data_IF_261854431842
#
_entry.id   IF_261854431842
#
_cell.length_a   1.000
_cell.length_b   1.000
_cell.length_c   1.000
_cell.angle_alpha   90.00
_cell.angle_beta   90.00
_cell.angle_gamma   90.00
#
_symmetry.space_group_name_H-M   'P 1'
#
loop_
_entity.id
_entity.type
_entity.pdbx_description
1 polymer ?
#
# COMPACT_ATOMS: atom_id res chain seq x y z
N UNK A 1 -9.39 -6.54 28.31
CA UNK A 1 -8.86 -7.73 28.71
C UNK A 1 -9.55 -8.30 28.10
N UNK A 2 -10.40 -8.77 27.52
CA UNK A 2 -10.93 -9.91 27.08
C UNK A 2 -10.36 -10.14 25.48
N UNK A 3 -9.89 -9.31 24.96
CA UNK A 3 -9.01 -8.78 23.75
C UNK A 3 -7.73 -9.04 23.29
N UNK A 4 -6.99 -8.81 24.72
CA UNK A 4 -5.85 -9.03 25.51
C UNK A 4 -5.49 -10.29 25.68
N UNK A 5 -6.40 -11.66 26.63
CA UNK A 5 -5.81 -12.53 27.47
C UNK A 5 -5.21 -13.67 26.51
N UNK A 6 -5.61 -13.72 24.98
CA UNK A 6 -5.05 -14.53 23.81
C UNK A 6 -3.58 -14.04 23.38
N UNK A 7 -3.25 -13.00 23.15
CA UNK A 7 -2.58 -12.01 22.75
C UNK A 7 -1.07 -11.93 23.88
N UNK A 8 -1.33 -11.02 25.18
CA UNK A 8 0.03 -11.31 26.05
C UNK A 8 -0.15 -11.93 27.31
N UNK A 9 0.74 -11.91 28.20
CA UNK A 9 0.73 -11.90 29.55
C UNK A 9 0.19 -10.74 30.56
N UNK A 10 -1.32 -10.88 30.77
CA UNK A 10 -1.86 -10.33 31.64
C UNK A 10 -1.74 -10.53 33.18
N UNK A 11 -1.11 -9.09 33.79
CA UNK A 11 -1.19 -9.10 35.58
C UNK A 11 -1.87 -8.30 35.82
N UNK A 12 -2.86 -8.37 36.38
CA UNK A 12 -3.89 -7.21 36.98
C UNK A 12 -3.28 -6.42 37.96
N UNK A 13 -3.71 -5.40 38.51
CA UNK A 13 -3.30 -4.40 39.08
C UNK A 13 -4.38 -3.92 40.27
N UNK A 14 -4.19 -3.21 40.83
CA UNK A 14 -4.52 -2.36 41.72
C UNK A 14 -4.32 -1.40 41.50
N UNK A 15 -3.90 0.11 41.33
CA UNK A 15 -3.34 1.10 41.09
C UNK A 15 -4.04 2.19 42.27
N UNK A 16 -2.95 3.01 42.68
CA UNK A 16 -3.14 4.32 43.82
C UNK A 16 -3.89 3.39 45.31
N UNK A 17 -3.98 1.95 45.24
CA UNK A 17 -4.40 1.27 46.47
C UNK A 17 -4.33 2.18 47.79
N UNK A 18 -3.30 2.87 48.12
CA UNK A 18 -3.59 4.02 49.40
C UNK A 18 -4.82 4.90 49.30
N UNK A 19 -5.41 4.98 48.11
CA UNK A 19 -6.55 6.00 48.23
C UNK A 19 -8.05 4.64 49.08
N UNK A 20 -7.56 3.13 49.39
CA UNK A 20 -8.49 2.38 49.27
C UNK A 20 -8.36 1.62 50.94
N UNK A 21 -9.42 1.56 51.41
CA UNK A 21 -9.30 0.59 53.06
C UNK A 21 -8.64 -0.30 52.86
N UNK A 22 -7.89 -1.38 53.94
CA UNK A 22 -7.74 -2.30 53.74
C UNK A 22 -9.04 -3.56 53.70
N UNK A 23 -9.96 -3.32 54.32
CA UNK A 23 -11.10 -4.16 54.49
C UNK A 23 -11.93 -3.90 52.93
N UNK A 24 -12.08 -2.42 52.85
CA UNK A 24 -12.67 -2.39 51.22
C UNK A 24 -11.45 -3.24 50.02
N UNK A 25 -10.22 -3.30 50.04
CA UNK A 25 -9.78 -3.65 49.19
C UNK A 25 -9.53 -4.92 49.43
N UNK A 26 -9.82 -6.01 50.39
CA UNK A 26 -10.16 -7.32 50.26
C UNK A 26 -11.73 -7.59 49.59
N UNK A 27 -12.58 -7.07 49.69
CA UNK A 27 -13.66 -7.20 49.30
C UNK A 27 -13.82 -6.82 47.39
N UNK A 28 -13.00 -5.67 47.08
CA UNK A 28 -12.36 -5.55 45.57
C UNK A 28 -11.84 -6.27 45.47
N UNK A 29 -10.66 -7.01 45.44
CA UNK A 29 -9.99 -7.70 44.86
C UNK A 29 -10.79 -9.30 44.91
N UNK A 30 -11.69 -9.48 45.35
CA UNK A 30 -12.28 -10.65 45.21
C UNK A 30 -13.69 -10.62 43.87
N UNK A 31 -14.20 -9.12 44.06
CA UNK A 31 -15.26 -8.43 43.03
C UNK A 31 -14.51 -8.57 41.25
N UNK A 32 -13.10 -8.29 41.95
CA UNK A 32 -12.71 -8.15 40.41
C UNK A 32 -12.33 -9.75 40.12
N UNK A 33 -11.47 -10.28 40.61
CA UNK A 33 -11.69 -11.75 40.54
C UNK A 33 -12.31 -12.86 39.80
N UNK A 34 -14.07 -12.46 40.63
CA UNK A 34 -15.15 -13.41 40.32
C UNK A 34 -15.78 -12.20 38.68
N UNK A 35 -15.64 -10.91 38.41
CA UNK A 35 -15.42 -10.84 37.11
C UNK A 35 -14.77 -11.13 35.84
N UNK A 36 -13.51 -11.36 36.39
CA UNK A 36 -12.31 -11.67 35.41
C UNK A 36 -12.73 -13.20 35.02
N UNK A 37 -13.47 -14.12 36.10
CA UNK A 37 -13.96 -15.21 36.11
C UNK A 37 -15.05 -15.52 35.49
N UNK A 38 -16.23 -14.41 35.61
CA UNK A 38 -17.39 -14.77 34.60
C UNK A 38 -17.09 -14.18 33.28
N UNK A 39 -16.18 -13.53 33.17
CA UNK A 39 -16.33 -13.17 32.03
C UNK A 39 -15.19 -14.21 30.89
N UNK A 40 -14.47 -15.05 31.71
CA UNK A 40 -13.49 -16.19 31.14
C UNK A 40 -12.23 -15.40 30.66
N UNK A 41 -12.03 -14.34 31.28
CA UNK A 41 -10.50 -13.36 30.98
C UNK A 41 -9.19 -14.12 31.73
N UNK A 42 -8.76 -14.86 30.92
CA UNK A 42 -7.47 -15.50 31.09
C UNK A 42 -6.51 -14.16 31.75
N UNK A 43 -5.69 -14.36 32.63
CA UNK A 43 -4.49 -13.48 33.07
C UNK A 43 -3.73 -14.71 33.63
N UNK A 44 -2.21 -13.95 33.80
CA UNK A 44 -1.07 -14.74 34.10
C UNK A 44 -0.89 -15.84 35.22
N UNK A 45 -1.16 -16.52 35.51
CA UNK A 45 -0.55 -17.51 36.41
C UNK A 45 0.86 -17.96 36.58
N UNK A 46 1.20 -18.08 37.77
CA UNK A 46 2.73 -18.28 38.06
C UNK A 46 3.26 -19.91 37.93
N UNK A 47 3.72 -19.75 37.28
CA UNK A 47 4.35 -21.59 37.23
C UNK A 47 4.42 -21.81 38.56
N UNK A 48 3.46 -23.06 38.99
CA UNK A 48 3.58 -23.95 40.42
C UNK A 48 4.27 -25.17 40.01
N UNK A 49 4.70 -25.72 38.94
CA UNK A 49 5.31 -26.88 38.63
C UNK A 49 6.88 -27.27 39.11
N UNK A 50 7.54 -26.36 38.88
CA UNK A 50 9.03 -26.09 39.82
C UNK A 50 8.39 -26.11 41.61
N UNK A 51 9.16 -27.69 41.91
CA UNK A 51 8.69 -27.04 43.37
C UNK A 51 9.72 -26.09 44.31
N UNK A 52 10.56 -25.93 43.75
CA UNK A 52 11.49 -24.70 44.41
C UNK A 52 11.18 -23.71 44.63
N UNK A 53 10.25 -23.35 43.79
CA UNK A 53 9.42 -21.99 43.60
C UNK A 53 7.91 -22.14 43.40
N UNK A 54 7.40 -23.29 43.23
CA UNK A 54 5.55 -23.37 43.94
C UNK A 54 5.29 -23.09 45.09
N UNK A 55 5.88 -22.69 46.32
CA UNK A 55 5.15 -22.44 47.12
C UNK A 55 5.15 -20.63 47.35
N UNK A 56 6.43 -20.35 47.09
CA UNK A 56 6.44 -19.04 45.98
C UNK A 56 5.45 -18.14 45.15
N UNK A 57 5.05 -19.23 44.25
CA UNK A 57 4.40 -18.92 42.91
C UNK A 57 2.71 -18.59 43.63
N UNK A 58 2.30 -20.08 44.85
CA UNK A 58 1.19 -20.00 45.09
C UNK A 58 0.54 -19.09 45.84
N UNK A 59 2.10 -18.73 46.83
CA UNK A 59 1.01 -17.11 47.45
C UNK A 59 1.27 -16.08 46.58
N UNK A 60 2.08 -16.29 45.93
CA UNK A 60 2.17 -14.83 44.63
C UNK A 60 0.51 -14.79 44.21
N UNK A 61 0.29 -15.91 43.40
CA UNK A 61 -1.03 -16.14 42.73
C UNK A 61 -2.20 -15.59 43.59
N UNK A 62 -1.87 -15.87 44.90
CA UNK A 62 -3.31 -15.41 45.48
C UNK A 62 -3.26 -13.96 46.15
N UNK A 63 -2.14 -12.84 45.62
CA UNK A 63 -2.45 -11.66 45.89
C UNK A 63 -2.67 -11.03 45.13
N UNK A 64 -3.15 -12.09 43.36
CA UNK A 64 -3.40 -11.09 42.23
C UNK A 64 -4.85 -10.74 42.55
N UNK A 65 -5.30 -9.79 42.06
CA UNK A 65 -4.78 -8.48 41.41
C UNK A 65 -3.67 -7.65 42.84
N UNK A 66 -2.51 -7.37 42.32
CA UNK A 66 -1.53 -6.41 43.22
C UNK A 66 -1.77 -5.17 43.75
N UNK A 67 -2.09 -4.91 44.97
CA UNK A 67 -2.23 -3.53 45.09
C UNK A 67 -1.10 -3.01 45.53
N UNK A 68 -0.91 -1.72 44.40
CA UNK A 68 -0.32 -1.17 44.32
C UNK A 68 0.34 0.84 44.63
N UNK A 69 1.26 0.95 45.04
CA UNK A 69 1.42 2.57 45.19
C UNK A 69 2.56 2.75 44.67
N UNK A 70 2.64 3.88 43.36
CA UNK A 70 3.89 4.23 42.89
C UNK A 70 4.09 5.64 43.45
N UNK A 71 5.31 5.68 44.05
CA UNK A 71 6.02 7.36 44.01
C UNK A 71 7.42 7.10 43.81
N UNK A 72 8.03 8.32 43.19
CA UNK A 72 9.27 8.60 42.51
C UNK A 72 9.97 9.89 44.37
N UNK A 73 9.02 10.58 45.13
CA UNK A 73 9.93 11.08 45.84
C UNK A 73 10.46 10.28 46.97
N UNK A 74 11.63 10.30 47.78
CA UNK A 74 12.09 9.49 48.84
C UNK A 74 12.25 10.85 50.38
N UNK A 75 11.11 9.81 51.18
CA UNK A 75 11.43 10.52 52.54
C UNK A 75 11.93 10.22 53.53
N UNK A 76 12.49 10.75 54.49
CA UNK A 76 13.26 10.03 55.09
C UNK A 76 12.59 9.70 56.52
N UNK A 77 12.48 8.37 56.58
CA UNK A 77 11.81 7.45 57.51
C UNK A 77 12.98 6.98 58.73
N UNK A 78 13.05 7.66 60.05
CA UNK A 78 13.94 7.19 60.93
C UNK A 78 15.17 7.80 59.99
N UNK A 79 16.14 6.81 60.16
CA UNK A 79 17.81 6.66 59.85
C UNK A 79 17.93 6.20 58.14
N UNK A 80 16.14 5.81 56.85
CA UNK A 80 16.69 5.61 55.62
C UNK A 80 15.75 6.42 54.82
N UNK A 81 16.34 7.30 54.09
CA UNK A 81 15.43 7.39 52.35
C UNK A 81 14.90 6.40 52.02
N UNK A 82 13.47 6.39 51.81
CA UNK A 82 12.41 5.28 51.40
C UNK A 82 11.55 6.05 50.19
N UNK A 83 11.40 5.25 49.09
CA UNK A 83 10.37 5.58 48.29
C UNK A 83 9.05 5.69 49.13
N UNK A 84 8.18 6.99 48.49
CA UNK A 84 7.20 7.24 49.99
C UNK A 84 6.08 8.03 49.38
N UNK A 85 4.85 8.03 49.85
CA UNK A 85 3.78 9.35 49.87
C UNK A 85 3.50 10.27 51.14
N UNK A 86 3.99 11.31 51.01
CA UNK A 86 3.42 11.94 52.07
C UNK A 86 2.25 12.27 52.27
N UNK A 87 1.59 12.41 53.07
CA UNK A 87 0.20 13.28 53.50
C UNK A 87 -0.05 13.70 54.78
N UNK A 88 -1.06 14.78 54.81
CA UNK A 88 -0.87 15.27 56.57
C UNK A 88 -1.22 14.54 57.16
N UNK A 89 -1.80 13.01 57.20
CA UNK A 89 -2.11 11.80 57.95
C UNK A 89 -1.24 11.13 58.47
N UNK A 90 -0.43 11.25 57.27
CA UNK A 90 0.81 10.23 57.88
C UNK A 90 1.79 9.78 56.36
N UNK A 91 2.82 8.73 56.26
CA UNK A 91 3.37 8.62 55.33
C UNK A 91 3.45 6.89 54.55
N UNK A 92 2.89 7.11 53.54
CA UNK A 92 2.88 5.81 52.76
C UNK A 92 4.08 4.87 51.66
N UNK A 93 5.13 4.80 52.62
CA UNK A 93 5.85 3.96 52.13
C UNK A 93 5.49 2.41 51.08
N UNK A 94 6.36 3.03 50.06
CA UNK A 94 6.13 2.11 48.63
C UNK A 94 6.81 0.38 48.63
N UNK A 95 7.91 0.69 49.45
CA UNK A 95 8.64 -0.92 50.00
C UNK A 95 8.30 -1.58 51.41
N UNK A 96 7.08 -1.28 51.62
CA UNK A 96 6.54 -1.50 52.87
C UNK A 96 5.37 -2.68 52.78
N UNK A 97 5.68 -3.97 52.59
CA UNK A 97 4.37 -4.54 52.38
C UNK A 97 3.48 -4.99 53.37
N UNK A 98 3.18 -4.03 54.51
CA UNK A 98 2.42 -3.94 55.43
C UNK A 98 1.37 -2.56 54.70
N UNK A 99 1.93 -1.90 53.37
CA UNK A 99 0.93 -0.55 53.30
C UNK A 99 0.36 -1.29 51.94
N UNK A 100 1.22 -2.28 50.94
CA UNK A 100 0.99 -2.14 49.61
C UNK A 100 1.99 -3.65 48.73
N UNK A 101 1.01 -4.25 48.00
CA UNK A 101 2.30 -4.88 47.05
C UNK A 101 3.01 -4.99 46.09
N UNK A 102 3.43 -3.95 46.14
CA UNK A 102 4.62 -3.64 45.47
C UNK A 102 5.70 -4.41 45.51
N UNK A 103 6.15 -4.58 46.84
CA UNK A 103 7.68 -5.70 46.98
C UNK A 103 7.27 -7.05 45.76
N UNK A 104 6.11 -7.30 46.47
CA UNK A 104 5.70 -8.54 45.88
C UNK A 104 4.99 -8.84 44.18
N UNK A 105 5.00 -7.75 43.56
CA UNK A 105 4.81 -7.73 42.13
C UNK A 105 6.15 -7.24 41.37
N UNK A 106 7.19 -6.49 42.26
CA UNK A 106 8.70 -6.55 41.82
C UNK A 106 9.55 -7.93 42.10
N UNK A 107 9.07 -8.48 42.82
CA UNK A 107 9.94 -9.79 43.19
C UNK A 107 9.54 -10.98 41.51
N UNK A 108 8.46 -10.82 41.50
CA UNK A 108 7.63 -11.63 40.55
C UNK A 108 7.89 -11.43 38.81
N UNK A 109 7.98 -9.65 38.72
CA UNK A 109 8.31 -9.55 37.57
C UNK A 109 10.06 -9.73 37.04
N UNK A 110 11.18 -9.35 38.21
CA UNK A 110 11.89 -9.13 37.77
C UNK A 110 12.72 -9.73 38.07
N UNK A 111 12.19 -11.16 39.37
CA UNK A 111 13.66 -11.85 39.86
C UNK A 111 13.25 -13.46 39.35
N UNK A 112 11.91 -13.58 39.64
CA UNK A 112 11.66 -15.05 39.40
C UNK A 112 10.92 -15.37 38.29
N UNK A 113 10.13 -14.95 37.70
CA UNK A 113 8.66 -15.19 36.87
C UNK A 113 9.36 -14.61 35.09
N UNK A 114 10.52 -13.97 34.86
CA UNK A 114 10.58 -13.17 33.76
C UNK A 114 10.89 -13.87 32.57
N UNK A 115 11.74 -15.34 32.84
CA UNK A 115 11.84 -16.49 31.72
C UNK A 115 10.48 -17.15 31.40
N UNK A 116 9.45 -17.69 32.59
CA UNK A 116 8.63 -18.10 31.88
C UNK A 116 7.42 -16.85 31.32
N UNK A 117 7.38 -15.91 31.94
CA UNK A 117 6.48 -14.77 30.94
C UNK A 117 7.00 -14.64 28.93
N UNK A 118 8.58 -15.09 29.07
CA UNK A 118 9.29 -15.19 27.97
C UNK A 118 8.44 -16.39 27.27
N UNK A 119 8.94 -17.69 27.75
CA UNK A 119 8.28 -18.45 27.37
C UNK A 119 7.02 -19.08 27.09
N UNK A 120 6.29 -18.53 27.62
CA UNK A 120 4.49 -18.40 27.48
C UNK A 120 4.06 -17.45 26.58
N UNK A 121 4.97 -16.26 26.42
CA UNK A 121 4.92 -15.21 25.39
C UNK A 121 5.06 -16.18 23.63
N UNK A 122 6.54 -16.99 24.18
CA UNK A 122 6.77 -17.56 22.89
C UNK A 122 5.82 -18.71 21.96
N UNK A 123 5.53 -19.59 23.26
CA UNK A 123 5.19 -21.20 22.66
C UNK A 123 3.58 -21.14 22.97
N UNK A 124 2.84 -20.02 22.96
CA UNK A 124 1.48 -20.11 23.68
C UNK A 124 1.05 -18.71 22.59
N UNK A 125 1.16 -17.41 23.08
CA UNK A 125 0.53 -16.32 22.27
C UNK A 125 1.57 -16.03 20.66
N UNK A 126 2.53 -16.13 20.94
CA UNK A 126 3.54 -15.92 18.93
C UNK A 126 2.84 -16.94 18.70
N UNK A 127 2.52 -18.48 18.96
CA UNK A 127 2.43 -19.28 18.00
C UNK A 127 1.07 -19.51 17.59
N UNK A 128 0.34 -19.01 18.66
CA UNK A 128 -1.48 -18.32 18.25
C UNK A 128 -1.08 -17.57 16.90
N UNK A 129 -0.34 -16.40 17.24
CA UNK A 129 -0.45 -15.48 16.09
C UNK A 129 0.20 -15.72 15.15
N UNK A 130 0.92 -16.90 15.07
CA UNK A 130 1.84 -17.27 13.73
C UNK A 130 1.20 -18.36 12.88
N UNK A 131 -0.01 -19.28 13.68
CA UNK A 131 -0.78 -19.78 13.34
C UNK A 131 -1.95 -19.33 12.13
N UNK A 132 -2.85 -18.50 12.81
CA UNK A 132 -3.29 -17.62 12.02
C UNK A 132 -2.99 -16.87 11.17
N UNK A 133 -1.74 -16.74 11.38
CA UNK A 133 -1.42 -15.16 10.02
C UNK A 133 -0.90 -16.69 8.83
N UNK A 134 -0.39 -17.77 9.19
CA UNK A 134 0.37 -18.76 8.54
C UNK A 134 -1.33 -19.30 7.58
N UNK A 135 -2.12 -19.15 8.45
CA UNK A 135 -3.93 -19.78 7.60
C UNK A 135 -4.05 -18.69 6.69
N UNK A 136 -4.15 -17.30 7.29
CA UNK A 136 -4.51 -16.11 6.47
C UNK A 136 -3.21 -15.86 5.18
N UNK A 137 -1.73 -16.23 5.46
CA UNK A 137 -1.51 -16.72 4.03
C UNK A 137 -1.84 -17.52 3.18
N UNK A 138 -2.51 -18.62 3.07
CA UNK A 138 -2.72 -20.05 2.71
C UNK A 138 -1.93 -21.06 3.05
N UNK A 139 -1.48 -21.08 3.95
CA UNK A 139 -0.41 -22.23 5.13
C UNK A 139 -1.51 -22.90 6.01
N UNK A 140 -2.17 -23.79 5.38
CA UNK A 140 -2.64 -24.99 6.03
C UNK A 140 -2.12 -26.67 6.39
N UNK A 141 -1.99 -27.11 7.21
CA UNK A 141 -1.46 -28.48 7.95
C UNK A 141 -2.02 -29.33 7.25
N UNK A 142 -3.46 -29.47 6.54
CA UNK A 142 -4.52 -30.03 5.80
C UNK A 142 -4.57 -29.69 4.39
N UNK A 143 -4.58 -30.59 3.71
CA UNK A 143 -5.54 -30.60 2.25
C UNK A 143 -6.40 -30.73 2.47
N UNK A 144 -7.79 -30.69 1.21
CA UNK A 144 -8.61 -30.69 1.04
C UNK A 144 -9.63 -32.19 1.17
N UNK A 145 -8.34 -33.31 1.92
CA UNK A 145 -8.44 -34.75 2.03
C UNK A 145 -8.25 -34.93 3.23
N UNK A 146 -7.87 -34.09 4.11
CA UNK A 146 -7.72 -34.23 5.28
C UNK A 146 -6.27 -34.49 6.13
N UNK A 147 -5.38 -34.90 4.36
CA UNK A 147 -3.84 -35.48 4.37
C UNK A 147 -2.81 -34.42 5.21
N UNK A 148 -1.71 -34.53 5.99
CA UNK A 148 -1.27 -33.53 6.34
C UNK A 148 -0.20 -33.08 4.95
N UNK A 149 0.09 -31.70 5.10
CA UNK A 149 0.94 -31.23 3.57
C UNK A 149 2.04 -30.68 4.41
N UNK A 150 3.02 -30.79 3.49
CA UNK A 150 4.37 -30.75 3.91
C UNK A 150 4.44 -28.71 3.82
N UNK A 151 5.07 -28.27 4.49
CA UNK A 151 5.32 -26.88 4.49
C UNK A 151 6.02 -26.31 3.30
N UNK A 152 6.97 -26.92 2.84
CA UNK A 152 7.57 -26.98 1.38
C UNK A 152 6.90 -27.43 0.04
N UNK A 153 5.34 -28.48 -0.01
CA UNK A 153 4.91 -28.53 -0.68
C UNK A 153 4.12 -27.69 -0.72
N UNK A 154 3.57 -27.02 -0.06
CA UNK A 154 2.81 -25.60 -0.15
C UNK A 154 3.49 -24.31 -0.80
N UNK A 155 4.75 -24.29 -0.24
CA UNK A 155 5.66 -23.36 -1.02
C UNK A 155 6.03 -23.83 -2.76
N UNK A 156 6.65 -24.96 -2.76
CA UNK A 156 6.66 -25.14 -4.11
C UNK A 156 5.48 -24.91 -4.80
N UNK A 157 4.21 -25.36 -4.53
CA UNK A 157 2.60 -25.11 -5.01
C UNK A 157 2.09 -23.78 -5.68
N UNK A 158 2.40 -22.98 -4.39
CA UNK A 158 2.33 -21.17 -4.67
C UNK A 158 3.95 -20.81 -5.59
N UNK A 159 4.78 -20.94 -5.83
CA UNK A 159 5.92 -20.59 -6.54
C UNK A 159 5.55 -21.22 -7.81
N UNK A 160 5.18 -22.52 -8.28
CA UNK A 160 4.00 -23.20 -9.81
C UNK A 160 2.90 -21.99 -9.55
N UNK A 161 2.34 -21.74 -8.94
CA UNK A 161 1.05 -20.80 -9.36
C UNK A 161 1.44 -19.61 -9.86
N UNK A 162 2.73 -18.97 -8.85
CA UNK A 162 3.11 -17.46 -9.16
C UNK A 162 3.46 -17.40 -10.84
N UNK A 163 4.53 -18.79 -10.81
CA UNK A 163 5.12 -18.65 -12.25
C UNK A 163 4.18 -18.77 -13.38
N UNK A 164 3.24 -19.68 -13.39
CA UNK A 164 2.03 -19.70 -14.35
C UNK A 164 1.20 -18.21 -14.53
N UNK A 165 1.07 -17.97 -13.67
CA UNK A 165 0.51 -16.39 -13.62
C UNK A 165 1.24 -15.16 -14.27
N UNK A 166 3.08 -15.73 -13.48
CA UNK A 166 3.35 -14.71 -14.69
C UNK A 166 3.98 -14.90 -16.31
N UNK A 167 3.68 -16.20 -16.36
CA UNK A 167 3.47 -16.76 -18.03
C UNK A 167 2.38 -16.31 -18.54
N UNK A 168 0.80 -16.13 -17.86
CA UNK A 168 -0.25 -15.89 -18.45
C UNK A 168 -0.21 -14.39 -18.42
N UNK A 169 0.60 -13.29 -17.88
CA UNK A 169 0.61 -12.18 -18.22
C UNK A 169 1.65 -12.00 -19.10
N UNK A 170 2.52 -12.77 -19.47
CA UNK A 170 3.64 -12.57 -20.22
C UNK A 170 2.91 -12.80 -21.81
N UNK A 171 1.77 -14.08 -21.99
CA UNK A 171 1.37 -14.25 -22.84
C UNK A 171 0.33 -13.23 -23.37
N UNK A 172 -0.63 -12.77 -22.19
CA UNK A 172 -1.49 -11.82 -22.43
C UNK A 172 -0.48 -10.63 -23.01
N UNK A 173 0.36 -9.97 -22.55
CA UNK A 173 1.60 -9.27 -23.40
C UNK A 173 1.82 -9.42 -24.73
N UNK A 174 2.42 -10.66 -24.66
CA UNK A 174 2.53 -10.99 -26.31
C UNK A 174 1.73 -10.44 -27.17
N UNK A 175 0.58 -11.93 -27.32
CA UNK A 175 -0.89 -11.69 -27.81
C UNK A 175 -1.22 -10.17 -27.68
N UNK A 176 -1.08 -9.06 -27.05
CA UNK A 176 -1.48 -7.89 -26.97
C UNK A 176 -0.36 -6.75 -28.32
N UNK A 177 0.57 -7.27 -27.98
CA UNK A 177 2.28 -6.64 -28.80
C UNK A 177 1.57 -7.27 -30.10
N UNK A 178 1.37 -8.72 -30.95
CA UNK A 178 1.09 -8.93 -32.01
C UNK A 178 -0.42 -8.53 -32.43
N UNK A 179 -1.31 -8.31 -31.59
CA UNK A 179 -2.49 -7.32 -32.02
C UNK A 179 -2.26 -6.03 -32.43
N UNK A 180 -1.09 -5.26 -31.66
CA UNK A 180 -1.08 -3.87 -32.18
C UNK A 180 -0.21 -3.64 -33.59
N UNK A 181 0.67 -4.93 -33.36
CA UNK A 181 1.68 -4.46 -34.42
C UNK A 181 0.47 -4.81 -35.93
N UNK A 182 -0.31 -5.75 -35.74
CA UNK A 182 -1.51 -5.80 -36.58
C UNK A 182 -1.80 -4.74 -37.42
N UNK A 183 -2.73 -4.08 -36.47
CA UNK A 183 -3.25 -2.64 -36.35
C UNK A 183 -2.20 -1.40 -37.20
N UNK A 184 -1.55 -1.95 -36.34
CA UNK A 184 -0.25 -0.77 -37.25
C UNK A 184 0.59 -1.10 -38.66
N UNK A 185 0.36 -2.02 -38.86
CA UNK A 185 0.75 -2.76 -40.52
C UNK A 185 -0.37 -2.76 -41.31
N UNK A 186 -1.83 -2.95 -41.07
CA UNK A 186 -2.72 -2.03 -41.16
C UNK A 186 -2.93 -0.93 -41.98
N UNK A 187 -3.16 0.00 -40.89
CA UNK A 187 -2.84 1.40 -40.72
C UNK A 187 -1.83 1.86 -42.28
N UNK A 188 -0.56 1.20 -41.72
CA UNK A 188 -0.06 1.82 -42.67
C UNK A 188 -0.04 1.09 -44.14
N UNK A 189 -0.62 0.19 -44.31
CA UNK A 189 -0.79 -0.10 -45.53
C UNK A 189 -1.78 0.46 -46.16
N UNK A 190 -2.90 0.90 -45.74
CA UNK A 190 -3.81 2.13 -45.55
C UNK A 190 -3.28 3.23 -46.16
N UNK A 191 -2.35 3.95 -45.61
CA UNK A 191 -1.92 5.13 -45.73
C UNK A 191 -0.73 4.91 -46.68
N UNK A 192 0.02 3.91 -47.10
CA UNK A 192 0.96 3.63 -48.30
C UNK A 192 0.04 3.87 -49.75
N UNK A 193 -1.18 3.15 -49.87
CA UNK A 193 -2.32 2.87 -50.18
C UNK A 193 -2.90 4.06 -50.81
N UNK A 194 -3.21 5.07 -50.11
CA UNK A 194 -3.58 6.40 -50.09
C UNK A 194 -2.65 7.53 -50.68
N UNK A 195 -1.20 7.33 -50.06
CA UNK A 195 0.10 8.06 -51.01
C UNK A 195 0.41 7.75 -52.05
N UNK A 196 -0.35 6.19 -52.88
CA UNK A 196 0.14 5.34 -53.67
C UNK A 196 -1.12 6.22 -55.03
N UNK A 197 -2.14 6.44 -54.45
CA UNK A 197 -3.36 6.37 -55.52
C UNK A 197 -3.45 8.72 -55.44
N UNK A 198 -2.91 9.09 -54.32
CA UNK A 198 -2.43 10.34 -55.02
C UNK A 198 -1.04 11.10 -55.45
N UNK A 199 -0.32 9.82 -55.67
CA UNK A 199 0.58 10.21 -56.41
C UNK A 199 0.01 9.81 -57.91
N UNK A 200 -0.67 9.01 -58.16
CA UNK A 200 -1.32 8.63 -59.61
C UNK A 200 -1.80 9.71 -60.41
N UNK A 201 -2.77 10.24 -59.18
CA UNK A 201 -3.73 11.60 -59.38
C UNK A 201 -2.97 12.62 -59.90
N UNK A 202 -1.85 13.10 -59.16
CA UNK A 202 -0.75 14.16 -59.35
C UNK A 202 -0.17 13.67 -60.33
N UNK A 203 0.00 12.73 -60.75
CA UNK A 203 1.25 12.09 -62.63
C UNK A 203 0.07 12.86 -63.28
N UNK A 204 -1.15 11.88 -63.12
CA UNK A 204 -2.43 12.10 -64.19
C UNK A 204 -2.35 13.82 -64.65
N UNK A 205 -2.78 14.37 -63.48
CA UNK A 205 -2.95 15.73 -63.32
C UNK A 205 -1.69 16.86 -63.95
N UNK A 206 -0.55 16.33 -63.69
CA UNK A 206 0.24 17.21 -64.00
C UNK A 206 0.64 16.64 -65.94
N UNK A 207 0.45 15.61 -66.43
CA UNK A 207 0.46 14.98 -67.64
C UNK A 207 -0.77 16.24 -68.67
N UNK A 208 -1.69 16.53 -68.02
CA UNK A 208 -3.03 17.08 -68.70
C UNK A 208 -2.51 18.40 -68.46
N UNK A 209 -1.92 19.09 -67.58
CA UNK A 209 -1.63 20.49 -67.57
C UNK A 209 -0.75 20.90 -68.56
N UNK A 210 0.40 19.86 -68.58
CA UNK A 210 1.74 19.86 -69.18
C UNK A 210 1.36 19.89 -70.91
N UNK A 211 -0.01 19.00 -71.25
CA UNK A 211 -0.49 18.78 -72.89
C UNK A 211 -0.71 20.51 -72.79
N UNK A 212 -1.69 20.90 -71.64
CA UNK A 212 -2.52 22.11 -72.08
C UNK A 212 -1.64 23.47 -71.77
N UNK A 213 -0.29 23.29 -71.13
CA UNK A 213 0.73 24.38 -71.83
C UNK A 213 1.21 23.87 -73.28
N UNK A 214 1.75 22.69 -73.61
CA UNK A 214 2.28 22.68 -74.76
C UNK A 214 0.92 23.32 -76.02
N UNK A 215 -0.18 22.76 -75.95
CA UNK A 215 -1.00 23.45 -76.63
C UNK A 215 -1.27 24.67 -76.82
N UNK A 216 -0.99 25.58 -75.61
CA UNK A 216 -1.34 26.88 -75.40
C UNK A 216 0.05 27.67 -76.27
N UNK A 217 0.92 26.92 -75.89
CA UNK A 217 2.48 26.87 -76.06
C UNK A 217 2.17 27.28 -78.05
N UNK A 218 1.71 26.56 -78.61
CA UNK A 218 1.66 26.00 -79.62
C UNK A 218 0.63 27.46 -80.73
N UNK A 219 -0.72 27.53 -79.91
CA UNK A 219 -1.12 28.55 -79.88
C UNK A 219 -0.58 30.41 -79.98
N UNK A 220 0.08 30.18 -78.94
CA UNK A 220 1.16 31.61 -79.26
C UNK A 220 1.94 31.39 -80.07
N UNK A 221 2.70 30.34 -80.63
CA UNK A 221 3.38 30.75 -81.70
C UNK A 221 3.04 30.22 -82.78
N UNK A 222 1.73 30.13 -83.31
CA UNK A 222 0.92 30.51 -84.14
C UNK A 222 0.51 31.95 -84.22
N UNK A 223 -0.40 32.24 -83.11
CA UNK A 223 -0.45 33.84 -83.06
C UNK A 223 0.62 34.69 -83.57
N UNK A 224 1.69 34.28 -82.76
CA UNK A 224 3.42 35.37 -83.30
C UNK A 224 3.72 34.82 -85.01
N UNK A 225 3.46 34.22 -84.95
CA UNK A 225 3.78 33.96 -87.00
C UNK A 225 2.58 34.68 -87.66
N UNK A 226 1.11 34.71 -87.07
CA UNK A 226 0.50 35.25 -88.02
C UNK A 226 0.23 37.04 -87.35
N UNK A 227 0.74 37.41 -86.23
CA UNK A 227 1.38 38.75 -85.86
C UNK A 227 2.47 39.27 -86.73
N UNK A 228 3.58 38.52 -86.81
CA UNK A 228 4.93 38.39 -87.50
C UNK A 228 4.32 39.22 -89.31
N UNK A 229 3.45 38.22 -89.35
CA UNK A 229 2.97 38.34 -91.23
C UNK A 229 2.23 39.79 -91.49
N UNK A 230 1.47 39.69 -90.46
CA UNK A 230 0.39 40.91 -90.64
C UNK A 230 1.36 42.07 -90.43
N UNK A 231 2.58 42.37 -89.49
CA UNK A 231 3.21 43.52 -89.32
C UNK A 231 4.25 43.52 -90.88
N UNK A 232 4.67 42.17 -91.35
CA UNK A 232 5.35 42.43 -92.71
C UNK A 232 4.49 43.13 -93.93
N UNK A 233 2.95 42.77 -93.83
CA UNK A 233 2.36 43.67 -94.54
C UNK A 233 1.93 44.69 -94.03
N UNK A 234 1.71 45.36 -93.19
CA UNK A 234 1.30 46.87 -92.79
C UNK A 234 3.16 47.81 -92.89
N UNK A 235 4.30 46.90 -93.04
CA UNK A 235 5.50 47.56 -93.07
C UNK A 235 5.62 47.88 -94.82
N UNK A 236 4.80 47.47 -95.32
CA UNK A 236 5.21 47.06 -96.91
C UNK A 236 3.76 48.50 -97.36
N UNK A 237 3.57 49.70 -96.39
CA UNK A 237 2.68 50.66 -96.86
C UNK A 237 3.28 51.56 -96.85
N UNK A 238 2.78 53.23 -97.89
CA UNK A 238 3.62 54.14 -97.60
C UNK A 238 3.09 54.54 -97.25
N UNK A 239 3.43 55.63 -95.72
CA UNK A 239 2.57 56.71 -95.29
C UNK A 239 1.91 57.45 -95.93
N UNK A 240 1.07 58.42 -95.81
CA UNK A 240 0.19 59.47 -95.75
C UNK A 240 -0.94 59.72 -94.79
N UNK A 241 -1.56 60.38 -94.36
CA UNK A 241 -2.13 61.89 -93.78
C UNK A 241 -2.99 61.39 -93.22
N UNK A 242 -3.43 61.62 -90.71
CA UNK A 242 -3.70 62.57 -90.58
C UNK A 242 -5.53 62.90 -90.45
N UNK A 243 -5.97 62.32 -89.33
CA UNK A 243 -7.20 63.11 -88.70
C UNK A 243 -8.10 63.07 -87.96
N UNK A 244 -8.46 63.66 -86.74
CA UNK A 244 -9.22 63.60 -85.45
C UNK A 244 -10.34 63.69 -85.82
N UNK A 245 -11.58 63.47 -84.35
CA UNK A 245 -11.58 63.94 -83.69
C UNK A 245 -13.29 63.11 -82.74
N UNK A 246 -13.36 62.43 -81.29
CA UNK A 246 -14.40 62.37 -80.97
C UNK A 246 -14.70 62.01 -79.39
N UNK A 247 -14.18 63.35 -78.76
CA UNK A 247 -14.75 63.40 -76.81
C UNK A 247 -15.72 62.96 -76.45
N UNK A 248 -15.94 61.84 -75.66
CA UNK A 248 -17.35 62.21 -74.76
C UNK A 248 -17.09 61.34 -73.18
N UNK A 249 -16.86 62.13 -72.56
CA UNK A 249 -16.70 62.04 -71.23
C UNK A 249 -18.60 61.73 -69.76
N UNK A 250 -17.57 61.29 -69.29
CA UNK A 250 -17.90 61.03 -67.85
C UNK A 250 -19.27 61.76 -67.03
N UNK A 251 -20.25 60.78 -65.95
CA UNK A 251 -19.33 60.94 -64.73
C UNK A 251 -20.01 60.11 -63.70
#
# INVERSE_FOLDING_TARGET
MKKLDTKVNIIPIIAKADTISKTELQKFKTKIISELQNNGVHIYQFPTDDESVAEVNTSMNAHVPFAVVGSTDFVRVGNKMMRSRQYPWGTVQVENESHCDFVKLREMLIRTNMEDMREKTHCRHYELYRRKRLEQMGFSDVDSENKPVSFQQTCEAKRSIHLQELQQKEDEMRQMFVARVKEKEAELKEAEKELHNKFDKLKKDHTEEKKKLEESRKKLEDDILEFNRRKTQFAQQPQHHTLTLGKSKKK
#
